data_IF_612984559416
#
_entry.id   IF_612984559416
#
_cell.length_a   1.000
_cell.length_b   1.000
_cell.length_c   1.000
_cell.angle_alpha   90.00
_cell.angle_beta   90.00
_cell.angle_gamma   90.00
#
_symmetry.space_group_name_H-M   'P 1'
#
loop_
_entity.id
_entity.type
_entity.pdbx_description
1 polymer ?
#
# COMPACT_ATOMS: atom_id res chain seq x y z
N UNK A 1 36.50 -2.84 11.87
CA UNK A 1 37.44 -3.79 13.27
C UNK A 1 36.30 -3.43 14.50
N UNK A 2 35.60 -4.81 15.00
CA UNK A 2 36.35 -6.05 14.64
C UNK A 2 36.84 -6.00 16.38
N UNK A 3 36.42 -6.03 17.46
CA UNK A 3 36.21 -6.34 18.64
C UNK A 3 36.82 -7.81 18.89
N UNK A 4 38.02 -7.91 18.75
CA UNK A 4 38.94 -9.06 19.29
C UNK A 4 38.61 -9.51 20.75
N UNK A 5 37.81 -10.33 20.85
CA UNK A 5 37.64 -11.04 22.50
C UNK A 5 39.12 -11.66 22.91
N UNK A 6 39.50 -10.70 23.98
CA UNK A 6 40.53 -11.24 24.28
C UNK A 6 40.40 -12.11 25.83
N UNK A 7 41.13 -13.79 25.48
CA UNK A 7 40.71 -14.54 26.47
C UNK A 7 40.82 -14.00 28.28
N UNK A 8 40.43 -14.67 29.21
CA UNK A 8 41.00 -14.95 30.29
C UNK A 8 42.34 -15.61 30.82
N UNK A 9 43.06 -14.80 31.73
CA UNK A 9 44.40 -15.28 32.41
C UNK A 9 44.22 -16.29 32.68
N UNK A 10 45.18 -17.52 32.42
CA UNK A 10 45.74 -18.74 32.70
C UNK A 10 45.81 -19.15 34.76
N UNK A 11 45.66 -18.03 35.26
CA UNK A 11 46.04 -18.63 36.78
C UNK A 11 45.35 -17.74 37.20
N UNK A 12 44.86 -17.52 38.79
CA UNK A 12 44.59 -16.69 39.16
C UNK A 12 45.69 -15.54 40.09
N UNK A 13 45.72 -14.41 39.78
CA UNK A 13 46.16 -13.75 40.55
C UNK A 13 47.77 -13.09 39.93
N UNK A 14 47.64 -12.54 38.42
CA UNK A 14 48.56 -12.31 37.91
C UNK A 14 47.54 -11.21 36.81
N UNK A 15 48.35 -10.13 36.62
CA UNK A 15 47.88 -9.43 35.14
C UNK A 15 47.41 -10.00 34.07
N UNK A 16 46.66 -9.28 33.21
CA UNK A 16 46.76 -9.98 31.91
C UNK A 16 48.03 -9.72 30.53
N UNK A 17 48.77 -8.73 30.97
CA UNK A 17 49.77 -8.58 30.28
C UNK A 17 50.46 -6.67 30.39
N UNK A 18 51.69 -7.02 30.82
CA UNK A 18 52.30 -5.28 30.80
C UNK A 18 52.23 -4.54 29.79
N UNK A 19 51.81 -3.03 30.71
CA UNK A 19 51.80 -1.72 29.72
C UNK A 19 52.93 -1.39 29.01
N UNK A 20 52.30 -1.89 27.45
CA UNK A 20 53.33 -0.64 26.43
C UNK A 20 52.44 0.75 26.49
N UNK A 21 53.32 1.74 26.28
CA UNK A 21 53.07 2.88 26.62
C UNK A 21 52.97 3.33 24.52
N UNK A 22 52.26 4.02 23.88
CA UNK A 22 52.11 4.70 22.50
C UNK A 22 53.61 6.05 22.59
N UNK A 23 53.90 6.16 21.37
CA UNK A 23 54.37 7.17 20.53
C UNK A 23 53.30 7.46 19.29
N UNK A 24 53.07 8.76 19.24
CA UNK A 24 52.00 8.74 18.37
C UNK A 24 53.43 10.02 17.17
N UNK A 25 53.34 9.40 15.68
CA UNK A 25 53.50 10.56 14.95
C UNK A 25 53.13 9.89 13.49
N UNK A 26 52.69 10.88 12.86
CA UNK A 26 51.78 11.19 11.64
C UNK A 26 52.95 11.61 10.49
N UNK A 27 53.36 11.55 10.28
CA UNK A 27 54.76 12.14 8.83
C UNK A 27 54.48 11.63 7.54
N UNK A 28 54.22 12.09 6.47
CA UNK A 28 54.36 12.03 5.30
C UNK A 28 55.66 12.25 4.24
N UNK A 29 55.98 11.27 3.98
CA UNK A 29 57.16 11.51 2.56
C UNK A 29 57.17 11.39 1.39
N UNK A 30 57.12 12.10 0.40
CA UNK A 30 57.00 12.16 -1.23
C UNK A 30 57.77 11.31 -2.29
N UNK A 31 57.13 11.11 -3.50
CA UNK A 31 57.87 10.61 -4.54
C UNK A 31 58.85 11.37 -4.89
N UNK A 32 60.31 11.11 -5.66
CA UNK A 32 60.44 11.39 -7.20
C UNK A 32 60.81 10.42 -8.17
N UNK A 33 61.13 10.70 -9.41
CA UNK A 33 61.16 9.72 -10.65
C UNK A 33 62.62 9.38 -10.46
N UNK A 34 61.97 8.23 -11.91
CA UNK A 34 63.31 7.89 -12.73
C UNK A 34 64.77 7.30 -12.34
N UNK A 35 65.15 6.54 -13.52
CA UNK A 35 65.94 5.43 -14.12
C UNK A 35 65.69 4.06 -14.43
N UNK A 36 65.85 3.75 -15.92
CA UNK A 36 65.64 2.80 -16.70
C UNK A 36 67.16 2.36 -16.73
N UNK A 37 67.95 1.12 -17.09
CA UNK A 37 67.32 0.44 -18.26
C UNK A 37 67.89 -1.01 -18.87
N UNK A 38 67.20 -1.74 -19.64
CA UNK A 38 67.53 -2.76 -20.39
C UNK A 38 68.06 -4.21 -19.80
N UNK A 39 67.38 -5.45 -20.20
CA UNK A 39 67.38 -6.10 -21.26
C UNK A 39 66.41 -7.95 -20.97
N UNK A 40 66.50 -8.26 -21.88
CA UNK A 40 66.03 -8.70 -23.00
C UNK A 40 65.03 -9.55 -24.19
N UNK A 41 64.82 -9.81 -24.91
CA UNK A 41 63.98 -10.31 -25.88
C UNK A 41 64.26 -12.10 -26.36
N UNK A 42 62.62 -12.77 -26.80
CA UNK A 42 63.50 -14.27 -27.43
C UNK A 42 63.52 -15.45 -27.42
N UNK A 43 62.09 -15.95 -27.67
CA UNK A 43 62.19 -17.43 -28.46
C UNK A 43 62.69 -18.88 -28.04
N UNK A 44 62.36 -19.68 -27.92
CA UNK A 44 62.94 -21.06 -27.46
C UNK A 44 61.52 -22.06 -27.70
N UNK A 45 61.76 -22.62 -28.59
CA UNK A 45 61.06 -23.97 -28.37
C UNK A 45 60.97 -24.95 -27.47
N UNK A 46 60.24 -25.49 -27.02
CA UNK A 46 60.18 -26.55 -26.54
C UNK A 46 59.10 -27.74 -26.15
N UNK A 47 58.19 -28.37 -27.39
CA UNK A 47 56.82 -29.17 -27.78
C UNK A 47 57.73 -30.46 -26.98
N UNK A 48 57.55 -30.75 -25.74
CA UNK A 48 57.32 -32.04 -25.07
C UNK A 48 56.06 -32.62 -25.29
N UNK A 49 56.15 -33.65 -26.00
CA UNK A 49 54.74 -34.58 -26.27
C UNK A 49 54.63 -35.55 -24.70
N UNK A 50 53.74 -35.16 -24.28
CA UNK A 50 52.78 -35.79 -22.86
C UNK A 50 51.96 -36.68 -23.40
N UNK A 51 51.95 -37.77 -24.11
CA UNK A 51 50.78 -38.58 -24.54
C UNK A 51 49.83 -39.59 -23.16
N UNK A 52 48.73 -38.96 -23.28
CA UNK A 52 47.72 -39.26 -22.14
C UNK A 52 47.84 -40.64 -22.48
N UNK A 53 48.59 -41.06 -21.24
CA UNK A 53 48.17 -42.54 -20.71
C UNK A 53 46.56 -42.72 -20.66
N UNK A 54 46.96 -44.21 -21.41
CA UNK A 54 45.49 -44.89 -21.82
C UNK A 54 44.60 -44.59 -20.46
N UNK A 55 43.27 -44.21 -20.34
CA UNK A 55 42.40 -44.25 -19.78
C UNK A 55 41.53 -45.61 -19.02
N UNK A 56 41.96 -46.21 -18.25
CA UNK A 56 41.59 -47.42 -17.86
C UNK A 56 39.85 -47.87 -18.29
N UNK A 57 39.67 -48.40 -18.94
CA UNK A 57 38.16 -49.08 -19.58
C UNK A 57 37.44 -49.21 -18.34
N UNK A 58 37.30 -48.68 -17.86
CA UNK A 58 35.85 -48.90 -16.50
C UNK A 58 34.49 -50.04 -16.52
N UNK A 59 34.45 -50.26 -17.91
CA UNK A 59 33.57 -51.05 -18.48
C UNK A 59 34.21 -52.91 -18.63
N UNK A 60 35.41 -53.14 -18.46
CA UNK A 60 35.80 -54.43 -18.38
C UNK A 60 36.28 -54.66 -16.79
N UNK A 61 35.76 -55.76 -16.66
CA UNK A 61 35.26 -56.72 -15.50
C UNK A 61 36.64 -57.50 -15.34
N UNK A 62 36.77 -56.85 -13.71
CA UNK A 62 38.48 -57.12 -13.44
C UNK A 62 39.29 -58.81 -13.20
N UNK A 63 39.68 -59.26 -14.12
CA UNK A 63 40.19 -61.12 -13.98
C UNK A 63 40.50 -61.09 -12.78
N UNK A 64 40.25 -60.64 -11.19
CA UNK A 64 40.56 -61.43 -10.24
C UNK A 64 38.82 -61.11 -9.49
N UNK A 65 38.58 -61.88 -8.86
CA UNK A 65 37.55 -62.14 -7.62
C UNK A 65 37.96 -60.52 -6.53
N UNK A 66 37.21 -60.00 -6.24
CA UNK A 66 37.60 -58.74 -5.02
C UNK A 66 37.59 -58.75 -4.20
N UNK A 67 38.50 -58.86 -3.36
CA UNK A 67 38.66 -59.58 -1.60
C UNK A 67 38.48 -57.87 -0.86
N UNK A 68 38.38 -57.16 -1.51
CA UNK A 68 38.02 -55.75 -0.57
C UNK A 68 36.67 -55.60 -1.04
N UNK A 69 35.71 -55.34 0.12
CA UNK A 69 34.18 -54.65 -0.04
C UNK A 69 34.28 -53.48 0.50
N UNK A 70 33.86 -52.13 -0.29
CA UNK A 70 33.98 -50.55 0.33
C UNK A 70 33.59 -50.85 2.13
N UNK A 71 33.82 -50.46 3.00
CA UNK A 71 33.51 -50.28 4.49
C UNK A 71 32.66 -49.62 4.60
N UNK A 72 31.15 -49.51 5.55
CA UNK A 72 30.43 -48.67 5.95
C UNK A 72 30.53 -47.10 5.87
N UNK A 73 32.08 -46.80 6.32
CA UNK A 73 32.49 -45.67 5.97
C UNK A 73 32.34 -45.05 4.67
N UNK A 74 32.71 -45.94 3.30
CA UNK A 74 32.95 -45.27 2.46
C UNK A 74 31.40 -44.85 1.79
N UNK A 75 30.04 -45.43 2.27
CA UNK A 75 29.07 -45.01 1.83
C UNK A 75 28.35 -44.35 3.07
N UNK A 76 29.38 -42.73 2.82
CA UNK A 76 28.59 -41.78 2.82
C UNK A 76 27.98 -40.99 2.45
N UNK A 77 26.35 -40.70 2.27
CA UNK A 77 26.03 -39.88 1.09
C UNK A 77 26.50 -38.89 1.22
N UNK A 78 27.05 -38.10 0.41
CA UNK A 78 27.61 -36.70 0.10
C UNK A 78 26.17 -36.38 0.88
N UNK A 79 26.54 -35.02 1.72
CA UNK A 79 25.93 -34.46 2.97
C UNK A 79 24.57 -33.71 1.55
N UNK A 80 24.08 -33.57 1.37
CA UNK A 80 23.21 -33.21 0.09
C UNK A 80 22.68 -31.40 0.64
N UNK A 81 23.47 -30.73 -0.67
CA UNK A 81 23.34 -29.41 -0.67
C UNK A 81 22.55 -28.79 0.06
N UNK A 82 23.10 -27.94 1.07
CA UNK A 82 21.80 -27.56 1.95
C UNK A 82 21.18 -26.30 1.02
N UNK A 83 20.24 -26.25 0.91
CA UNK A 83 19.34 -25.60 -0.05
C UNK A 83 19.26 -24.26 0.52
N UNK A 84 20.15 -23.22 0.02
CA UNK A 84 19.66 -21.65 0.33
C UNK A 84 18.63 -21.47 0.27
N UNK A 85 17.96 -20.50 1.83
CA UNK A 85 17.16 -20.07 1.87
C UNK A 85 16.71 -19.49 0.97
N UNK A 86 15.66 -19.39 0.02
CA UNK A 86 15.26 -18.01 -1.47
C UNK A 86 14.75 -16.88 -0.18
N UNK A 87 15.74 -15.93 -0.78
CA UNK A 87 16.07 -14.57 -0.34
C UNK A 87 15.03 -13.42 -1.06
N UNK A 88 13.89 -13.09 -0.64
CA UNK A 88 13.79 -11.89 -1.07
C UNK A 88 14.00 -10.26 -0.49
N UNK A 89 14.18 -9.87 -1.81
CA UNK A 89 15.31 -8.42 -1.74
C UNK A 89 16.36 -8.76 -0.07
N UNK A 90 16.95 -9.57 -0.55
CA UNK A 90 18.08 -9.71 0.81
C UNK A 90 17.79 -10.10 1.71
N UNK A 91 16.36 -10.28 2.39
CA UNK A 91 16.24 -11.17 3.61
C UNK A 91 15.91 -12.25 3.17
N UNK A 92 15.56 -13.30 4.50
CA UNK A 92 15.01 -15.05 4.37
C UNK A 92 13.85 -14.48 4.65
N UNK A 93 12.47 -15.86 4.15
CA UNK A 93 11.88 -16.15 4.82
C UNK A 93 11.58 -15.63 6.58
N UNK A 94 12.22 -16.36 6.89
CA UNK A 94 12.25 -16.19 8.21
C UNK A 94 12.70 -14.73 8.90
N UNK A 95 13.17 -13.88 8.41
CA UNK A 95 13.67 -12.44 8.54
C UNK A 95 12.19 -11.73 8.56
N UNK A 96 11.41 -11.96 7.25
CA UNK A 96 10.34 -11.15 7.23
C UNK A 96 8.92 -11.90 8.07
N UNK A 97 9.43 -12.71 8.31
CA UNK A 97 8.14 -13.50 9.19
C UNK A 97 8.18 -12.63 10.76
N UNK A 98 9.65 -13.31 10.93
CA UNK A 98 10.09 -12.11 12.29
C UNK A 98 9.44 -10.71 12.16
N UNK A 99 10.46 -9.67 11.34
CA UNK A 99 10.22 -8.34 10.72
C UNK A 99 8.37 -8.28 10.48
N UNK A 100 7.60 -8.53 10.01
CA UNK A 100 6.48 -8.45 10.25
C UNK A 100 5.88 -9.22 12.03
N UNK A 101 5.53 -10.01 12.29
CA UNK A 101 5.35 -10.44 13.69
C UNK A 101 6.27 -9.10 14.90
N UNK A 102 7.64 -8.69 14.56
CA UNK A 102 8.04 -7.64 15.61
C UNK A 102 7.03 -6.24 15.42
N UNK A 103 6.23 -5.92 13.71
CA UNK A 103 5.87 -4.64 13.41
C UNK A 103 4.15 -5.12 14.22
N UNK A 104 4.00 -6.10 14.22
CA UNK A 104 2.73 -6.58 14.22
C UNK A 104 2.55 -6.32 16.19
N UNK A 105 3.91 -6.38 16.59
CA UNK A 105 3.45 -6.57 17.95
C UNK A 105 3.99 -4.86 18.61
N UNK A 106 5.05 -4.44 17.80
CA UNK A 106 5.02 -3.17 18.06
C UNK A 106 3.54 -2.54 17.46
N UNK A 107 3.00 -2.53 17.12
CA UNK A 107 1.90 -1.96 16.57
C UNK A 107 0.96 -2.22 17.78
N UNK A 108 0.49 -3.14 18.32
CA UNK A 108 -0.49 -3.71 19.08
C UNK A 108 -0.20 -2.85 20.44
N UNK A 109 1.15 -2.90 20.77
CA UNK A 109 1.47 -2.54 21.58
C UNK A 109 1.45 -0.90 21.65
N UNK A 110 1.69 0.31 20.65
CA UNK A 110 1.57 1.25 20.54
C UNK A 110 -0.34 1.53 20.53
N UNK A 111 -1.03 0.61 19.65
CA UNK A 111 -2.63 0.82 19.92
C UNK A 111 -2.92 0.83 21.53
N UNK A 112 -2.36 -0.31 22.26
CA UNK A 112 -2.66 -0.77 23.38
C UNK A 112 -1.92 0.79 24.35
N UNK A 113 -1.52 1.68 24.73
CA UNK A 113 -1.16 2.64 24.52
C UNK A 113 -1.78 3.81 24.47
N UNK A 114 -2.19 3.80 23.73
CA UNK A 114 -2.88 4.73 22.90
C UNK A 114 -4.68 4.66 23.70
N UNK A 115 -4.86 3.42 23.66
CA UNK A 115 -6.19 3.48 24.56
C UNK A 115 -6.01 3.23 25.85
N UNK A 116 -4.97 3.02 26.50
CA UNK A 116 -4.67 3.78 27.94
C UNK A 116 -4.43 4.77 28.15
N UNK A 117 -3.74 5.56 27.41
CA UNK A 117 -4.04 7.11 27.42
C UNK A 117 -5.37 7.78 27.21
N UNK A 118 -6.31 7.19 26.19
CA UNK A 118 -7.56 8.16 26.29
C UNK A 118 -8.21 7.59 27.52
N UNK A 119 -8.36 5.89 27.93
CA UNK A 119 -8.84 5.71 29.17
C UNK A 119 -8.54 6.56 30.35
N UNK A 120 -6.85 7.11 30.31
CA UNK A 120 -6.73 7.88 31.30
C UNK A 120 -7.22 9.13 31.11
N UNK A 121 -7.32 9.58 30.27
CA UNK A 121 -7.99 11.00 29.60
C UNK A 121 -9.43 11.15 30.40
N UNK A 122 -10.39 10.24 29.70
CA UNK A 122 -11.63 9.88 30.13
C UNK A 122 -12.07 9.79 31.57
N UNK A 123 -10.95 9.46 32.32
CA UNK A 123 -11.23 9.37 34.09
C UNK A 123 -11.11 10.63 34.48
N UNK A 124 -10.46 11.86 34.23
CA UNK A 124 -10.89 12.72 34.37
C UNK A 124 -11.57 14.19 34.56
N UNK A 125 -12.08 14.74 35.54
CA UNK A 125 -13.51 15.28 36.04
C UNK A 125 -13.60 16.14 34.69
N UNK A 126 -12.65 16.95 34.38
CA UNK A 126 -12.88 18.01 33.40
C UNK A 126 -13.20 17.19 31.66
N UNK A 127 -12.49 16.43 31.69
CA UNK A 127 -12.73 15.22 30.46
C UNK A 127 -13.76 14.61 30.40
N UNK A 128 -14.41 14.30 31.88
CA UNK A 128 -16.25 13.53 31.69
C UNK A 128 -17.10 15.01 31.83
N UNK A 129 -16.96 15.63 32.18
CA UNK A 129 -17.48 17.17 31.99
C UNK A 129 -17.77 17.64 30.63
N UNK A 130 -16.86 17.73 29.84
CA UNK A 130 -16.26 17.57 28.36
C UNK A 130 -17.66 17.32 27.75
N UNK A 131 -17.19 15.72 27.89
CA UNK A 131 -18.23 14.34 27.33
C UNK A 131 -19.49 14.94 27.48
N UNK A 132 -20.24 15.16 28.83
CA UNK A 132 -21.42 15.30 28.90
C UNK A 132 -21.78 16.56 28.47
N UNK A 133 -20.93 17.66 28.14
CA UNK A 133 -21.19 18.99 27.40
C UNK A 133 -21.43 18.75 25.99
N UNK A 134 -20.87 17.72 25.13
CA UNK A 134 -20.36 17.47 23.90
C UNK A 134 -20.42 16.11 23.68
N UNK A 135 -21.85 15.25 23.56
CA UNK A 135 -21.88 13.50 23.74
C UNK A 135 -21.47 13.09 22.47
N UNK A 136 -20.82 13.94 21.53
CA UNK A 136 -20.36 13.19 20.05
C UNK A 136 -21.15 13.77 18.85
N UNK A 137 -22.30 14.60 19.03
CA UNK A 137 -23.54 14.70 17.69
C UNK A 137 -24.29 16.28 18.36
N UNK A 138 -24.76 16.59 17.38
CA UNK A 138 -25.75 18.09 17.51
C UNK A 138 -26.89 17.66 16.58
N UNK A 139 -27.96 18.05 16.34
CA UNK A 139 -29.33 18.10 15.86
C UNK A 139 -29.44 18.34 14.97
N UNK A 140 -29.92 17.80 13.57
CA UNK A 140 -29.51 18.49 12.36
C UNK A 140 -30.64 19.56 12.23
N UNK A 141 -30.65 21.10 11.16
CA UNK A 141 -31.63 21.69 10.85
C UNK A 141 -32.84 20.82 11.17
N UNK A 142 -34.35 21.79 11.71
CA UNK A 142 -35.61 21.27 11.16
C UNK A 142 -35.70 20.93 9.84
N UNK A 143 -36.57 19.98 9.45
CA UNK A 143 -37.15 19.60 8.29
C UNK A 143 -35.64 18.26 7.83
N UNK A 144 -34.68 18.32 8.20
CA UNK A 144 -34.04 16.99 7.99
C UNK A 144 -34.64 15.64 8.17
N UNK A 145 -35.43 15.21 6.56
CA UNK A 145 -35.96 13.89 7.17
C UNK A 145 -34.91 13.27 7.31
N UNK A 146 -35.39 12.26 8.23
CA UNK A 146 -34.24 10.69 8.71
C UNK A 146 -34.56 9.84 7.66
N UNK A 147 -33.34 8.71 7.52
CA UNK A 147 -33.26 7.81 6.54
C UNK A 147 -32.61 8.01 5.04
N UNK A 148 -32.24 7.15 4.19
CA UNK A 148 -31.80 7.18 3.57
C UNK A 148 -32.76 7.17 2.06
N UNK A 149 -32.77 8.24 1.06
CA UNK A 149 -33.90 7.45 -0.37
C UNK A 149 -32.62 7.06 -0.98
N UNK A 150 -33.58 6.03 -1.84
CA UNK A 150 -32.92 4.93 -3.17
C UNK A 150 -31.42 5.27 -3.66
N UNK A 151 -31.95 6.67 -3.99
CA UNK A 151 -30.74 7.25 -4.75
C UNK A 151 -29.44 7.39 -4.19
N UNK A 152 -29.64 8.00 -2.80
CA UNK A 152 -28.00 7.97 -1.78
C UNK A 152 -27.60 6.13 -1.64
N UNK A 153 -28.16 5.05 -1.78
CA UNK A 153 -27.83 3.89 -0.94
C UNK A 153 -27.68 3.40 -2.68
N UNK A 154 -28.16 3.69 -4.22
CA UNK A 154 -27.42 3.14 -4.92
C UNK A 154 -26.01 3.83 -5.52
N UNK A 155 -25.92 5.48 -5.08
CA UNK A 155 -24.82 6.07 -5.22
C UNK A 155 -23.83 5.76 -4.55
N UNK A 156 -24.19 5.21 -3.26
CA UNK A 156 -23.52 4.67 -2.13
C UNK A 156 -23.10 3.36 -3.09
N UNK A 157 -23.42 2.48 -3.31
CA UNK A 157 -22.78 1.22 -4.05
C UNK A 157 -21.90 1.78 -5.06
N UNK A 158 -22.44 2.17 -5.93
CA UNK A 158 -21.78 2.91 -7.17
C UNK A 158 -20.56 3.54 -7.28
N UNK A 159 -20.48 4.33 -6.39
CA UNK A 159 -19.66 4.76 -6.24
C UNK A 159 -17.70 3.82 -5.46
N UNK A 160 -18.76 2.96 -4.89
CA UNK A 160 -17.73 2.33 -4.13
C UNK A 160 -16.95 1.05 -5.07
N UNK A 161 -17.95 0.40 -6.04
CA UNK A 161 -17.77 0.19 -7.19
C UNK A 161 -16.51 0.75 -8.02
N UNK A 162 -16.94 1.98 -8.14
CA UNK A 162 -15.83 2.83 -8.95
C UNK A 162 -14.50 3.30 -8.37
N UNK A 163 -14.42 3.17 -7.10
CA UNK A 163 -13.38 3.37 -6.35
C UNK A 163 -12.40 2.29 -6.54
N UNK A 164 -12.97 1.08 -6.31
CA UNK A 164 -12.02 0.19 -6.36
C UNK A 164 -11.53 -0.18 -7.51
N UNK A 165 -12.10 0.08 -8.53
CA UNK A 165 -11.67 -0.15 -10.19
C UNK A 165 -10.75 1.33 -10.34
N UNK A 166 -11.19 2.19 -10.11
CA UNK A 166 -10.43 3.47 -10.27
C UNK A 166 -8.64 3.02 -9.24
N UNK A 167 -8.76 3.24 -7.79
CA UNK A 167 -7.64 2.25 -7.46
C UNK A 167 -6.71 1.52 -7.70
N UNK A 168 -7.53 0.79 -8.44
CA UNK A 168 -6.35 -1.05 -8.67
C UNK A 168 -6.09 0.13 -10.43
N UNK A 169 -7.13 0.78 -10.88
CA UNK A 169 -5.84 0.99 -12.56
C UNK A 169 -4.97 2.10 -11.81
N UNK A 170 -5.14 2.85 -10.83
CA UNK A 170 -4.19 3.71 -10.79
C UNK A 170 -2.98 3.15 -10.43
N UNK A 171 -2.84 2.13 -9.21
CA UNK A 171 -1.74 1.48 -8.99
C UNK A 171 -1.16 0.40 -10.63
N UNK A 172 -2.00 -0.10 -11.06
CA UNK A 172 -1.42 0.08 -12.28
C UNK A 172 -0.87 0.65 -13.27
N UNK A 173 -1.50 1.76 -13.89
CA UNK A 173 -0.83 2.74 -14.45
C UNK A 173 0.79 3.62 -13.76
N UNK A 174 0.85 3.46 -12.18
CA UNK A 174 1.66 3.66 -11.90
C UNK A 174 3.19 2.45 -11.52
N UNK A 175 2.44 1.42 -12.38
CA UNK A 175 3.68 0.71 -11.81
C UNK A 175 3.94 -0.35 -13.12
N UNK A 176 3.19 -0.04 -14.39
CA UNK A 176 3.41 -0.15 -15.69
C UNK A 176 4.48 0.15 -16.43
N UNK A 177 6.12 -0.79 -16.46
CA UNK A 177 6.48 -0.02 -17.30
C UNK A 177 6.85 -0.48 -18.80
N UNK A 178 6.22 -1.20 -19.26
CA UNK A 178 5.93 -1.71 -20.46
C UNK A 178 4.68 -2.17 -21.00
N UNK A 179 3.71 -0.94 -21.03
CA UNK A 179 2.06 -1.79 -21.77
C UNK A 179 2.29 -2.28 -22.94
N UNK A 180 1.38 -3.52 -22.85
CA UNK A 180 1.23 -4.54 -24.24
C UNK A 180 0.43 -4.07 -24.67
N UNK A 181 -0.40 -3.42 -24.40
CA UNK A 181 -1.84 -2.70 -25.21
C UNK A 181 -1.61 -1.16 -24.91
N UNK A 182 -1.90 -0.42 -26.67
CA UNK A 182 -2.13 1.08 -26.35
C UNK A 182 -3.82 1.23 -27.47
N UNK A 183 -3.70 2.11 -26.44
CA UNK A 183 -5.10 3.17 -27.24
C UNK A 183 -4.66 3.97 -27.57
N UNK A 184 -5.42 4.70 -29.42
CA UNK A 184 -5.70 6.07 -29.73
C UNK A 184 -7.02 6.33 -30.17
N UNK A 185 -7.22 7.58 -29.89
CA UNK A 185 -8.38 8.43 -30.05
C UNK A 185 -8.47 8.32 -31.47
N UNK A 186 -9.94 8.37 -32.23
CA UNK A 186 -10.32 8.00 -33.14
C UNK A 186 -10.05 9.47 -33.95
N UNK A 187 -9.99 10.84 -33.44
CA UNK A 187 -9.24 12.29 -34.12
C UNK A 187 -7.79 12.55 -33.86
N UNK A 188 -7.25 11.70 -33.36
CA UNK A 188 -5.43 11.67 -33.31
C UNK A 188 -5.06 10.14 -33.15
N UNK A 189 -4.37 9.59 -34.24
CA UNK A 189 -3.91 7.92 -34.27
C UNK A 189 -2.29 8.12 -33.79
N UNK A 190 -1.98 9.49 -33.89
CA UNK A 190 -0.50 9.44 -33.58
C UNK A 190 -0.28 9.53 -31.79
N UNK A 191 -1.00 9.92 -31.37
CA UNK A 191 -1.16 9.81 -29.73
C UNK A 191 -1.67 8.40 -29.59
N UNK A 192 -0.59 8.05 -28.50
CA UNK A 192 -0.91 6.69 -27.99
C UNK A 192 -0.69 6.32 -25.97
N UNK A 193 -1.88 6.05 -25.93
CA UNK A 193 -1.66 5.68 -24.28
C UNK A 193 -1.62 4.39 -23.88
N UNK A 194 -1.45 4.10 -23.28
CA UNK A 194 -1.37 2.38 -22.41
C UNK A 194 -3.29 2.50 -22.28
N UNK A 195 -3.22 0.96 -22.15
CA UNK A 195 -4.94 0.61 -22.40
C UNK A 195 -5.08 0.49 -20.65
N UNK A 196 -4.51 0.54 -19.53
CA UNK A 196 -4.50 0.77 -18.27
C UNK A 196 -4.76 2.22 -17.94
N UNK A 197 -3.99 3.39 -18.57
CA UNK A 197 -4.48 4.86 -18.43
C UNK A 197 -5.90 4.98 -19.39
N UNK A 198 -6.35 4.64 -20.77
CA UNK A 198 -7.63 4.93 -21.02
C UNK A 198 -8.43 4.47 -20.59
N UNK A 199 -8.62 3.75 -19.72
CA UNK A 199 -9.63 2.75 -18.65
C UNK A 199 -9.83 2.90 -17.32
N UNK A 200 -8.39 3.55 -16.87
CA UNK A 200 -8.31 4.70 -15.60
C UNK A 200 -9.00 5.96 -15.84
N UNK A 201 -8.91 6.65 -17.03
CA UNK A 201 -9.72 7.64 -17.70
C UNK A 201 -11.31 7.93 -17.50
N UNK A 202 -11.33 6.90 -18.40
CA UNK A 202 -12.79 6.15 -18.84
C UNK A 202 -13.53 6.07 -17.41
N UNK A 203 -12.57 5.83 -16.00
CA UNK A 203 -13.75 5.12 -14.94
C UNK A 203 -13.45 6.61 -13.89
N UNK A 204 -12.82 7.38 -14.40
CA UNK A 204 -12.91 8.84 -13.42
C UNK A 204 -13.49 9.84 -14.05
N UNK A 205 -13.94 9.96 -15.40
CA UNK A 205 -15.05 10.87 -15.97
C UNK A 205 -16.48 10.01 -15.66
N UNK A 206 -16.77 8.90 -15.63
CA UNK A 206 -17.82 7.96 -15.07
C UNK A 206 -18.15 8.17 -13.12
N UNK A 207 -16.77 8.33 -12.81
CA UNK A 207 -16.96 9.23 -11.22
C UNK A 207 -17.53 10.40 -11.07
N UNK A 208 -16.55 11.07 -12.13
CA UNK A 208 -16.91 12.86 -12.11
C UNK A 208 -17.94 12.51 -12.25
N UNK A 209 -18.76 12.57 -13.49
CA UNK A 209 -20.60 12.30 -13.55
C UNK A 209 -21.22 11.95 -12.42
N UNK A 210 -21.05 10.79 -11.83
CA UNK A 210 -21.55 10.25 -10.69
C UNK A 210 -21.41 11.13 -9.15
N UNK A 211 -20.68 11.99 -9.26
CA UNK A 211 -20.27 12.97 -7.80
C UNK A 211 -20.91 14.21 -8.21
N UNK A 212 -21.30 14.80 -9.40
CA UNK A 212 -22.20 15.49 -10.31
C UNK A 212 -23.31 15.38 -9.78
N UNK A 213 -23.65 14.13 -10.27
CA UNK A 213 -25.09 13.93 -9.65
C UNK A 213 -25.48 13.75 -8.31
N UNK A 214 -24.75 12.98 -7.45
CA UNK A 214 -24.62 12.83 -6.44
C UNK A 214 -24.80 14.00 -5.60
N UNK A 215 -23.46 15.64 -6.04
CA UNK A 215 -23.90 16.48 -5.27
C UNK A 215 -25.05 17.33 -5.83
N UNK A 216 -25.39 17.27 -6.59
CA UNK A 216 -26.83 18.11 -7.32
C UNK A 216 -28.28 17.39 -6.63
N UNK A 217 -28.18 15.70 -6.75
CA UNK A 217 -29.64 15.17 -5.47
C UNK A 217 -29.18 15.73 -4.05
N UNK A 218 -27.92 15.46 -3.61
CA UNK A 218 -27.74 16.05 -2.17
C UNK A 218 -28.09 17.39 -1.53
N UNK A 219 -28.04 18.38 -2.25
CA UNK A 219 -28.44 19.91 -2.29
C UNK A 219 -30.12 19.44 -2.77
N UNK A 220 -30.32 19.29 -3.75
CA UNK A 220 -32.15 19.22 -4.05
C UNK A 220 -32.84 18.30 -3.35
N UNK A 221 -32.39 17.74 -2.05
CA UNK A 221 -33.40 16.84 -1.80
C UNK A 221 -33.05 17.34 -0.25
N UNK A 222 -32.16 18.73 0.24
CA UNK A 222 -32.11 18.42 1.83
C UNK A 222 -30.79 17.69 2.34
N UNK A 223 -30.34 16.47 1.97
CA UNK A 223 -29.96 15.85 2.35
C UNK A 223 -28.16 16.46 2.88
N UNK A 224 -27.82 17.18 2.44
CA UNK A 224 -26.94 17.83 2.67
C UNK A 224 -26.20 18.35 3.70
N UNK A 225 -27.13 18.40 4.32
CA UNK A 225 -26.99 18.84 6.17
C UNK A 225 -26.54 17.79 7.14
N UNK A 226 -26.65 16.32 6.51
CA UNK A 226 -26.55 15.49 6.92
C UNK A 226 -24.78 15.28 7.21
N UNK A 227 -24.04 16.05 6.11
CA UNK A 227 -22.49 15.56 5.82
C UNK A 227 -21.74 17.11 5.77
N UNK A 228 -22.61 18.15 5.58
CA UNK A 228 -22.05 19.61 5.90
C UNK A 228 -22.28 19.97 7.64
N UNK A 229 -20.94 19.91 7.78
CA UNK A 229 -21.32 20.82 9.31
C UNK A 229 -22.52 22.44 9.29
N UNK A 230 -23.42 22.20 10.25
CA UNK A 230 -24.39 23.15 10.25
C UNK A 230 -24.06 23.83 11.48
N UNK A 231 -23.06 23.50 12.49
CA UNK A 231 -22.67 24.39 13.93
C UNK A 231 -21.30 24.15 13.54
N UNK A 232 -20.88 24.97 14.80
CA UNK A 232 -19.36 24.98 15.31
C UNK A 232 -19.56 23.87 16.13
N UNK A 233 -20.43 23.49 16.90
CA UNK A 233 -20.31 22.25 17.65
C UNK A 233 -19.60 21.35 17.20
N UNK A 234 -19.88 20.86 15.89
CA UNK A 234 -18.94 20.06 15.44
C UNK A 234 -17.49 19.71 15.73
N UNK A 235 -16.70 20.62 15.58
CA UNK A 235 -15.15 20.48 16.87
C UNK A 235 -15.10 19.57 17.34
N UNK A 236 -15.95 20.38 18.62
CA UNK A 236 -15.81 19.87 20.32
C UNK A 236 -16.29 18.47 20.42
N UNK A 237 -17.65 18.16 19.71
CA UNK A 237 -18.28 17.12 19.61
C UNK A 237 -17.05 16.03 18.54
N UNK A 238 -17.16 16.14 17.64
CA UNK A 238 -15.64 15.06 16.67
C UNK A 238 -14.35 14.44 17.91
N UNK A 239 -13.91 15.78 18.62
CA UNK A 239 -12.98 15.73 19.49
C UNK A 239 -13.80 14.44 20.82
N UNK A 240 -15.16 14.97 21.16
CA UNK A 240 -15.53 13.62 22.21
C UNK A 240 -15.77 12.36 21.19
N UNK A 241 -16.17 12.45 20.55
CA UNK A 241 -15.87 11.13 19.42
C UNK A 241 -14.41 10.28 19.60
N UNK A 242 -14.10 11.11 18.92
CA UNK A 242 -12.87 10.27 18.69
C UNK A 242 -12.18 9.83 20.18
N UNK A 243 -12.13 10.76 20.85
CA UNK A 243 -11.36 10.31 22.25
C UNK A 243 -12.39 9.06 22.98
N UNK A 244 -14.24 8.74 22.50
CA UNK A 244 -14.66 7.97 22.78
C UNK A 244 -14.39 6.34 21.83
N UNK A 245 -14.07 6.69 20.86
CA UNK A 245 -13.61 5.44 19.63
C UNK A 245 -11.98 5.12 20.05
N UNK A 246 -11.32 6.48 20.66
CA UNK A 246 -9.67 5.88 21.53
C UNK A 246 -10.04 4.73 22.65
N UNK A 247 -10.90 5.28 23.44
CA UNK A 247 -11.05 4.46 24.79
C UNK A 247 -11.83 3.68 24.42
N UNK A 248 -11.88 2.86 23.27
CA UNK A 248 -12.88 1.92 23.16
C UNK A 248 -14.15 1.98 23.88
N UNK A 249 -14.64 3.06 24.55
CA UNK A 249 -16.20 3.12 24.76
C UNK A 249 -16.84 4.00 23.73
N UNK A 250 -17.24 3.62 22.52
CA UNK A 250 -17.53 3.47 21.35
C UNK A 250 -19.26 4.50 21.27
N UNK A 251 -18.95 5.46 20.81
CA UNK A 251 -20.45 6.41 20.85
C UNK A 251 -21.73 5.19 20.32
N UNK A 252 -22.73 5.57 20.81
CA UNK A 252 -24.08 5.21 20.43
C UNK A 252 -24.32 5.44 19.10
N UNK A 253 -24.18 5.31 17.86
CA UNK A 253 -24.60 5.68 16.63
C UNK A 253 -25.65 5.55 16.04
N UNK A 254 -26.05 6.34 15.44
CA UNK A 254 -27.56 6.96 15.24
C UNK A 254 -27.71 7.67 13.70
N UNK A 255 -26.99 6.95 13.19
CA UNK A 255 -26.68 7.54 11.96
C UNK A 255 -28.14 7.20 10.68
N UNK A 256 -29.24 6.89 11.33
CA UNK A 256 -30.60 6.65 10.42
C UNK A 256 -30.59 8.08 10.46
N UNK A 257 -30.43 9.16 11.62
CA UNK A 257 -31.35 10.56 12.04
C UNK A 257 -30.12 11.20 11.09
N UNK A 258 -28.95 11.36 12.69
CA UNK A 258 -27.87 11.91 11.84
C UNK A 258 -26.19 11.41 12.56
N UNK A 259 -25.39 11.74 11.78
CA UNK A 259 -24.20 11.07 12.22
C UNK A 259 -23.15 11.82 13.21
N UNK A 260 -22.72 11.19 13.52
CA UNK A 260 -21.40 11.74 14.65
C UNK A 260 -20.83 12.89 13.97
N UNK A 261 -20.46 13.72 15.19
CA UNK A 261 -19.72 14.97 14.48
C UNK A 261 -17.96 14.40 13.90
N UNK A 262 -17.52 13.52 14.42
CA UNK A 262 -16.64 12.87 14.08
C UNK A 262 -16.34 11.94 12.45
N UNK A 263 -17.99 11.68 12.02
CA UNK A 263 -18.04 10.92 11.22
C UNK A 263 -18.83 11.99 9.84
N UNK A 264 -19.32 12.79 10.01
CA UNK A 264 -19.83 14.09 9.26
C UNK A 264 -18.47 14.66 9.23
N UNK A 265 -17.14 15.34 9.76
CA UNK A 265 -15.89 15.37 9.33
C UNK A 265 -15.59 14.80 8.25
N UNK A 266 -15.14 13.06 8.42
CA UNK A 266 -15.07 12.63 7.70
C UNK A 266 -15.51 12.37 6.10
N UNK A 267 -17.09 12.75 6.07
CA UNK A 267 -17.74 12.80 5.26
C UNK A 267 -17.32 13.95 4.52
N UNK A 268 -17.82 15.10 5.39
CA UNK A 268 -17.70 16.30 4.56
C UNK A 268 -16.12 16.68 3.96
N UNK A 269 -15.07 16.02 4.59
CA UNK A 269 -13.73 15.88 3.82
C UNK A 269 -13.50 15.04 2.50
N UNK A 270 -14.10 13.63 2.80
CA UNK A 270 -14.35 12.59 1.75
C UNK A 270 -14.46 13.31 0.22
N UNK A 271 -15.91 13.71 0.46
CA UNK A 271 -16.53 14.53 -0.33
C UNK A 271 -16.46 15.93 -1.40
N UNK A 272 -15.54 16.73 -0.23
CA UNK A 272 -15.87 17.90 -0.60
C UNK A 272 -14.53 18.67 -0.44
N UNK A 273 -13.34 17.81 -0.19
CA UNK A 273 -12.26 18.30 -0.12
C UNK A 273 -11.31 17.00 -0.85
N UNK A 274 -11.65 15.80 -0.40
CA UNK A 274 -10.79 14.97 -1.20
C UNK A 274 -10.78 14.97 -2.82
N UNK A 275 -12.25 14.24 -2.84
CA UNK A 275 -12.78 14.48 -4.27
C UNK A 275 -12.60 15.20 -5.31
N UNK A 276 -12.89 16.57 -4.76
CA UNK A 276 -12.83 17.61 -5.84
C UNK A 276 -10.91 17.67 -6.23
N UNK A 277 -9.94 17.21 -4.95
CA UNK A 277 -8.24 17.25 -4.99
C UNK A 277 -7.75 15.89 -6.32
N UNK A 278 -8.86 14.65 -5.58
CA UNK A 278 -8.62 13.83 -6.88
C UNK A 278 -8.58 14.17 -8.18
N UNK A 279 -9.89 14.66 -8.81
CA UNK A 279 -10.52 15.43 -10.01
C UNK A 279 -9.25 16.64 -10.68
N UNK A 280 -8.70 17.51 -9.59
CA UNK A 280 -8.19 18.68 -9.75
C UNK A 280 -6.63 18.19 -10.39
N UNK A 281 -6.03 16.91 -9.48
CA UNK A 281 -4.84 16.38 -10.01
C UNK A 281 -5.18 15.43 -10.84
N UNK A 282 -5.99 14.68 -11.10
CA UNK A 282 -6.03 13.78 -11.85
C UNK A 282 -6.52 14.60 -13.33
N UNK A 283 -7.11 15.55 -13.30
CA UNK A 283 -7.03 16.71 -15.15
C UNK A 283 -6.25 17.11 -15.42
N UNK A 284 -4.77 17.48 -14.43
CA UNK A 284 -3.44 18.07 -15.02
C UNK A 284 -2.16 16.69 -15.37
N UNK A 285 -2.89 15.29 -14.44
CA UNK A 285 -1.92 14.53 -15.26
C UNK A 285 -2.57 13.74 -16.32
N UNK A 286 -4.12 14.20 -16.62
CA UNK A 286 -4.67 13.29 -17.73
C UNK A 286 -4.12 13.89 -19.17
N UNK A 287 -4.39 13.58 -20.05
CA UNK A 287 -3.54 14.32 -21.58
C UNK A 287 -4.95 15.04 -21.83
N UNK A 288 -5.98 15.36 -20.85
CA UNK A 288 -6.87 16.92 -21.81
C UNK A 288 -6.33 17.93 -21.09
N UNK A 289 -5.37 18.04 -20.90
CA UNK A 289 -4.33 19.05 -19.93
C UNK A 289 -4.06 20.04 -21.05
N UNK A 290 -4.30 21.07 -21.48
CA UNK A 290 -3.59 21.86 -23.00
C UNK A 290 -2.07 22.22 -23.07
N UNK A 291 -1.82 21.26 -23.97
CA UNK A 291 -0.36 21.82 -24.61
C UNK A 291 0.04 22.83 -24.58
N UNK A 292 -0.35 24.00 -24.51
CA UNK A 292 0.09 25.39 -25.31
C UNK A 292 -0.19 26.47 -24.02
N UNK A 293 -0.38 25.89 -22.71
CA UNK A 293 -0.56 26.71 -21.96
C UNK A 293 0.44 27.02 -20.77
N UNK A 294 1.48 27.67 -21.09
CA UNK A 294 2.66 27.98 -20.67
C UNK A 294 2.53 28.70 -19.50
N UNK A 295 1.79 29.80 -19.07
CA UNK A 295 0.97 30.25 -18.15
C UNK A 295 0.08 29.69 -17.22
N UNK A 296 -0.69 28.77 -17.04
CA UNK A 296 -1.31 28.12 -16.53
C UNK A 296 -0.01 26.47 -15.86
N UNK A 297 0.49 26.11 -16.73
CA UNK A 297 1.22 25.05 -16.52
C UNK A 297 2.94 26.01 -15.64
N UNK A 298 2.93 27.00 -15.71
CA UNK A 298 3.62 27.37 -14.17
C UNK A 298 2.89 27.75 -13.32
N UNK A 299 1.99 28.51 -12.81
CA UNK A 299 0.67 28.37 -11.80
C UNK A 299 0.74 26.79 -11.42
N UNK A 300 0.55 25.97 -11.92
CA UNK A 300 -0.06 24.33 -11.70
C UNK A 300 1.21 23.75 -12.63
N UNK A 301 2.26 23.68 -11.82
CA UNK A 301 3.06 22.67 -11.91
C UNK A 301 2.37 21.16 -11.55
N UNK A 302 3.59 20.12 -12.97
CA UNK A 302 2.80 18.44 -12.75
C UNK A 302 3.41 17.99 -11.83
N UNK A 303 4.45 18.29 -11.48
CA UNK A 303 5.18 17.50 -9.70
C UNK A 303 4.37 17.68 -8.50
N UNK A 304 3.76 19.05 -8.44
CA UNK A 304 2.74 19.08 -7.81
C UNK A 304 1.24 18.21 -7.81
N UNK A 305 0.65 18.02 -8.79
CA UNK A 305 -0.18 17.31 -9.54
C UNK A 305 -0.04 15.80 -8.58
N UNK A 306 1.43 15.47 -9.06
CA UNK A 306 2.07 14.03 -9.04
C UNK A 306 2.15 13.64 -7.55
N UNK A 307 2.58 14.68 -6.66
CA UNK A 307 2.97 14.88 -5.07
C UNK A 307 1.94 14.46 -4.32
N UNK A 308 0.32 15.17 -4.51
CA UNK A 308 -0.93 15.11 -4.42
C UNK A 308 -2.15 13.80 -4.77
N UNK A 309 -1.81 13.61 -5.90
CA UNK A 309 -2.92 12.36 -6.48
C UNK A 309 -2.58 11.48 -6.11
N UNK A 310 -1.17 10.74 -5.46
CA UNK A 310 -0.90 9.68 -4.97
C UNK A 310 -1.27 9.44 -3.43
N UNK A 311 -1.09 10.17 -2.69
CA UNK A 311 -1.51 10.70 -1.32
C UNK A 311 -3.14 10.58 -1.12
N UNK A 312 -3.65 11.67 -2.11
CA UNK A 312 -4.78 11.47 -2.04
C UNK A 312 -6.07 9.56 -2.38
N UNK A 313 -5.15 9.00 -3.28
CA UNK A 313 -5.31 7.86 -3.14
C UNK A 313 -5.32 6.94 -2.19
N UNK A 314 -4.29 7.13 -1.63
CA UNK A 314 -4.13 6.30 0.03
C UNK A 314 -4.61 7.03 1.03
N UNK A 315 -5.42 7.96 1.06
CA UNK A 315 -6.45 8.29 1.80
C UNK A 315 -7.65 8.07 1.26
N UNK A 316 -7.91 7.81 0.36
CA UNK A 316 -8.91 7.01 0.04
C UNK A 316 -9.14 5.39 0.59
N UNK A 317 -7.82 4.87 0.43
CA UNK A 317 -8.06 3.51 0.79
C UNK A 317 -7.73 3.87 1.93
N UNK A 318 -6.92 4.45 3.05
CA UNK A 318 -7.53 4.15 4.31
C UNK A 318 -8.58 4.52 4.80
N UNK A 319 -9.73 5.88 4.32
CA UNK A 319 -10.99 5.75 4.69
C UNK A 319 -11.54 4.69 4.37
N UNK A 320 -11.61 4.31 3.11
CA UNK A 320 -12.23 3.05 3.17
C UNK A 320 -12.18 1.65 3.84
N UNK A 321 -10.54 1.42 4.39
CA UNK A 321 -10.65 0.38 5.15
C UNK A 321 -10.79 0.54 6.91
N UNK A 322 -10.77 1.77 7.44
CA UNK A 322 -11.37 2.59 8.28
C UNK A 322 -12.82 2.52 8.35
N UNK A 323 -13.68 3.15 7.17
CA UNK A 323 -15.00 3.37 7.40
C UNK A 323 -15.66 1.70 7.15
N UNK A 324 -15.23 0.99 6.21
CA UNK A 324 -15.70 -0.59 6.14
C UNK A 324 -15.33 -1.28 8.31
N UNK A 325 -14.55 -0.98 8.22
CA UNK A 325 -14.08 -1.61 9.69
C UNK A 325 -15.03 -1.13 10.71
N UNK A 326 -15.40 0.05 10.79
CA UNK A 326 -16.26 1.03 11.69
C UNK A 326 -18.13 0.32 11.51
N UNK A 327 -18.48 0.18 10.02
CA UNK A 327 -19.56 -0.38 10.15
C UNK A 327 -19.90 -2.02 10.46
N UNK A 328 -18.90 -2.48 10.29
CA UNK A 328 -18.86 -3.94 11.21
C UNK A 328 -19.16 -4.09 12.25
N UNK A 329 -18.16 -2.74 12.90
CA UNK A 329 -17.94 -3.45 14.17
C UNK A 329 -18.88 -2.07 14.95
N UNK A 330 -19.40 -1.59 14.60
CA UNK A 330 -20.68 -0.55 15.53
C UNK A 330 -22.20 -1.33 15.02
N UNK A 331 -22.72 -2.24 15.15
CA UNK A 331 -23.82 -2.42 14.53
C UNK A 331 -23.91 -2.83 13.00
N UNK A 332 -22.96 -3.98 12.56
CA UNK A 332 -23.22 -4.25 11.30
C UNK A 332 -24.78 -4.79 10.54
N UNK A 333 -25.70 -5.58 10.87
CA UNK A 333 -26.66 -5.80 10.49
C UNK A 333 -27.61 -3.95 10.38
N UNK A 334 -27.40 -3.60 11.53
CA UNK A 334 -28.20 -2.10 11.58
C UNK A 334 -27.59 -1.40 10.33
N UNK A 335 -26.09 -0.81 9.86
CA UNK A 335 -25.94 -0.05 9.14
C UNK A 335 -25.83 -0.93 7.87
N UNK A 336 -25.87 -1.48 7.91
CA UNK A 336 -25.71 -2.34 6.40
C UNK A 336 -27.57 -2.18 6.07
N UNK A 337 -28.53 -2.08 7.06
CA UNK A 337 -30.23 -1.73 6.55
C UNK A 337 -30.48 -0.26 6.36
N UNK A 338 -29.19 0.32 7.01
CA UNK A 338 -29.24 1.81 6.96
C UNK A 338 -28.96 2.09 5.03
N UNK A 339 -27.73 1.11 5.03
CA UNK A 339 -27.03 1.82 2.87
C UNK A 339 -27.79 0.96 2.40
N UNK A 340 -28.15 0.12 2.46
CA UNK A 340 -28.43 -1.42 1.37
C UNK A 340 -29.84 -1.76 1.40
N UNK A 341 -30.72 -1.57 3.03
CA UNK A 341 -32.22 -2.09 3.50
C UNK A 341 -33.06 -0.79 2.99
N UNK A 342 -32.37 0.46 3.02
CA UNK A 342 -33.25 1.55 3.47
C UNK A 342 -34.21 1.73 4.28
N UNK A 343 -33.38 1.41 5.55
CA UNK A 343 -34.80 0.61 6.83
C UNK A 343 -33.28 0.67 8.37
N UNK A 344 -34.07 1.07 8.86
CA UNK A 344 -33.65 1.08 10.52
C UNK A 344 -33.63 -0.47 10.98
N UNK A 345 -34.60 -0.81 10.76
CA UNK A 345 -34.74 -2.21 11.46
C UNK A 345 -33.60 -3.23 11.31
N UNK A 346 -33.34 -3.90 12.30
CA UNK A 346 -32.59 -4.85 12.50
C UNK A 346 -33.23 -6.24 11.76
N UNK A 347 -32.39 -6.41 10.28
CA UNK A 347 -32.73 -7.63 9.59
C UNK A 347 -31.54 -8.00 9.12
N UNK A 348 -31.71 -9.12 7.81
CA UNK A 348 -30.59 -9.43 7.03
C UNK A 348 -30.75 -9.40 5.65
N UNK A 349 -31.91 -7.87 5.28
CA UNK A 349 -31.90 -7.72 3.85
C UNK A 349 -31.12 -6.87 3.60
N UNK A 350 -30.43 -5.97 4.48
CA UNK A 350 -29.37 -5.03 4.12
C UNK A 350 -28.03 -5.79 3.78
N UNK A 351 -27.87 -7.11 4.49
CA UNK A 351 -26.44 -7.72 4.72
C UNK A 351 -26.38 -8.66 2.96
N UNK A 352 -27.34 -9.44 2.81
CA UNK A 352 -27.73 -10.02 1.44
C UNK A 352 -26.99 -9.20 0.19
N UNK A 353 -27.95 -7.72 0.36
CA UNK A 353 -27.50 -6.86 -0.87
C UNK A 353 -26.20 -6.54 -0.91
N UNK A 354 -25.52 -6.22 0.52
CA UNK A 354 -24.06 -6.26 0.64
C UNK A 354 -23.15 -6.86 0.01
N UNK A 355 -23.44 -8.55 0.20
CA UNK A 355 -23.08 -9.80 -0.13
C UNK A 355 -22.67 -9.64 -1.79
N UNK A 356 -24.40 -9.13 -2.32
CA UNK A 356 -24.59 -9.34 -3.83
C UNK A 356 -23.66 -8.21 -4.36
N UNK A 357 -23.79 -6.62 -3.76
CA UNK A 357 -22.51 -5.81 -4.28
C UNK A 357 -21.14 -6.11 -4.42
N UNK A 358 -20.62 -6.33 -3.17
CA UNK A 358 -19.60 -7.47 -2.82
C UNK A 358 -19.15 -8.05 -4.50
N UNK A 359 -20.12 -9.22 -4.57
CA UNK A 359 -19.85 -9.97 -5.55
C UNK A 359 -19.99 -9.30 -6.77
N UNK A 360 -20.63 -8.02 -6.81
CA UNK A 360 -20.50 -7.73 -8.20
C UNK A 360 -19.20 -6.59 -8.28
N UNK A 361 -18.61 -6.69 -7.47
CA UNK A 361 -17.04 -5.70 -7.21
C UNK A 361 -15.85 -6.28 -7.67
N UNK A 362 -16.41 -7.24 -7.06
CA UNK A 362 -15.05 -8.68 -7.65
C UNK A 362 -15.58 -9.02 -9.11
N UNK A 363 -16.86 -9.23 -9.49
CA UNK A 363 -16.81 -9.08 -10.67
C UNK A 363 -16.46 -8.35 -11.83
N UNK A 364 -16.51 -7.14 -11.48
CA UNK A 364 -16.03 -5.84 -12.37
C UNK A 364 -14.35 -5.93 -12.31
N UNK A 365 -13.61 -6.05 -10.87
CA UNK A 365 -12.61 -6.21 -10.55
C UNK A 365 -12.04 -7.52 -11.52
N UNK A 366 -12.68 -8.55 -11.73
CA UNK A 366 -12.02 -9.63 -12.57
C UNK A 366 -12.67 -8.95 -13.83
N UNK A 367 -13.36 -8.60 -14.10
CA UNK A 367 -13.33 -8.53 -15.58
C UNK A 367 -12.86 -7.57 -16.20
N UNK A 368 -11.94 -6.19 -15.26
CA UNK A 368 -11.77 -5.52 -15.74
C UNK A 368 -9.52 -6.05 -16.29
N UNK A 369 -9.93 -6.79 -17.28
CA UNK A 369 -8.83 -7.68 -17.79
C UNK A 369 -8.52 -6.66 -19.31
N UNK A 370 -7.82 -7.06 -20.01
CA UNK A 370 -7.17 -6.67 -21.55
C UNK A 370 -8.69 -7.39 -22.61
N UNK A 371 -8.28 -8.56 -22.23
CA UNK A 371 -9.24 -8.89 -23.04
C UNK A 371 -10.86 -8.82 -22.92
N UNK A 372 -10.99 -8.45 -21.73
CA UNK A 372 -12.61 -7.60 -21.90
C UNK A 372 -12.45 -6.33 -22.46
N UNK A 373 -11.35 -5.05 -21.87
CA UNK A 373 -11.55 -4.51 -22.31
C UNK A 373 -11.12 -3.36 -23.19
N UNK A 374 -10.76 -4.43 -24.23
CA UNK A 374 -9.71 -3.92 -25.71
C UNK A 374 -11.16 -4.04 -26.53
N UNK A 375 -11.97 -5.31 -26.69
CA UNK A 375 -13.02 -4.65 -27.43
C UNK A 375 -14.19 -3.38 -26.80
N UNK A 376 -14.19 -3.48 -25.73
CA UNK A 376 -14.77 -2.17 -25.46
C UNK A 376 -13.99 -0.69 -25.60
N UNK A 377 -12.72 -0.78 -25.84
CA UNK A 377 -11.77 0.80 -26.17
C UNK A 377 -11.98 0.80 -27.69
N UNK A 378 -11.99 -0.10 -28.37
CA UNK A 378 -12.19 0.00 -29.72
C UNK A 378 -13.24 0.43 -30.34
N UNK A 379 -14.93 0.90 -29.40
CA UNK A 379 -15.66 1.20 -29.60
C UNK A 379 -15.54 3.12 -29.73
N UNK A 380 -14.24 3.46 -28.91
CA UNK A 380 -14.18 4.95 -28.95
C UNK A 380 -12.75 5.51 -29.31
N UNK A 381 -11.73 4.30 -30.35
CA UNK A 381 -11.09 4.57 -30.60
C UNK A 381 -9.89 3.56 -31.49
N UNK A 382 -8.57 3.64 -31.72
CA UNK A 382 -8.16 2.28 -32.09
C UNK A 382 -7.28 1.92 -31.31
N UNK A 383 -7.62 -0.04 -30.97
CA UNK A 383 -6.71 -0.56 -30.49
C UNK A 383 -5.52 -0.99 -30.89
N UNK A 384 -4.15 -1.50 -30.63
CA UNK A 384 -2.88 -2.28 -30.87
C UNK A 384 -2.11 -3.01 -30.00
N UNK A 385 -2.15 -4.37 -30.23
CA UNK A 385 -1.05 -4.96 -29.53
C UNK A 385 0.18 -4.33 -29.87
N UNK A 386 1.51 -4.30 -28.72
CA UNK A 386 2.73 -3.93 -29.42
C UNK A 386 3.15 -5.13 -30.22
#
# INVERSE_FOLDING_TARGET
>A
MTYLRRGLPRTPGDEPWPDAALPATTEPIPSPEDDAPAAPSAAGDDSRDASPAPRADLDRPLPFTRTAWAGAAAIRPAKAPREEPVRMRGLTRAQWAIGLLLGGVALVFASGMVVAAARFLVSLDGVRAFLAAFPGEYPLPAGTAPGFPAWVQWQHFFNAFLIVLIIRTGLQVRTEKRPAVFWSPRGNRKRRISLALWFHQALDILWIVNGVVFVVLLFATGHWARIVPTSWEVFPNALSAALQYASLNWPTENGWVNYNSLQQLAYFTTVFVAAPLAVVTGVRLSGVWPKNAATLSRLYPVEWARALHFPVMLYFVAFTVVHVALVLATGALRNLNHMYGGTDAVNTVGFWIFVASTAVIVAGWIAARPVVLAPIAKLFGTVKGR
#
